data_IF_483442048052
#
_entry.id   IF_483442048052
#
_cell.length_a   1.000
_cell.length_b   1.000
_cell.length_c   1.000
_cell.angle_alpha   90.00
_cell.angle_beta   90.00
_cell.angle_gamma   90.00
#
_symmetry.space_group_name_H-M   'P 1'
#
loop_
_entity.id
_entity.type
_entity.pdbx_description
1 polymer ?
#
# COMPACT_ATOMS: atom_id res chain seq x y z
N UNK A 1 -8.24 -4.07 10.48
CA UNK A 1 -7.18 -3.52 11.69
C UNK A 1 -7.97 -2.82 12.40
N UNK A 2 -8.98 -1.63 11.96
CA UNK A 2 -9.53 -1.04 13.04
C UNK A 2 -8.41 0.15 13.58
N UNK A 3 -8.98 1.36 14.05
CA UNK A 3 -7.95 2.78 14.35
C UNK A 3 -7.49 1.63 15.26
N UNK A 4 -6.45 2.68 15.01
CA UNK A 4 -4.53 1.79 15.87
C UNK A 4 -3.92 0.30 15.61
N UNK A 5 -4.86 -0.19 14.78
CA UNK A 5 -4.12 -1.62 14.42
C UNK A 5 -2.99 -2.01 13.84
N UNK A 6 -2.28 -0.31 13.17
CA UNK A 6 -1.03 -0.29 12.67
C UNK A 6 0.03 1.24 13.77
N UNK A 7 -0.23 0.83 14.66
CA UNK A 7 0.26 2.44 15.24
C UNK A 7 1.36 2.05 15.72
N UNK A 8 2.36 3.15 15.11
CA UNK A 8 4.03 3.26 15.01
C UNK A 8 4.48 1.91 14.29
N UNK A 9 3.68 2.09 13.20
CA UNK A 9 4.25 0.60 12.42
C UNK A 9 4.26 1.28 10.81
N UNK A 10 4.98 0.93 9.56
CA UNK A 10 4.30 1.15 8.53
C UNK A 10 3.89 0.36 8.12
N UNK A 11 2.74 0.27 6.86
CA UNK A 11 2.38 -0.32 6.43
C UNK A 11 2.68 -0.91 4.93
N UNK A 12 3.11 -2.16 4.49
CA UNK A 12 3.60 -2.28 3.37
C UNK A 12 2.37 -3.05 2.65
N UNK A 13 2.43 -2.76 1.69
CA UNK A 13 1.15 -3.50 0.42
C UNK A 13 1.90 -4.05 -0.61
N UNK A 14 2.10 -5.54 -0.51
CA UNK A 14 2.81 -6.30 -1.91
C UNK A 14 1.77 -7.70 -1.88
N UNK A 15 2.23 -7.93 -3.17
CA UNK A 15 1.24 -9.07 -3.81
C UNK A 15 1.26 -8.75 -5.56
N UNK A 16 0.80 -9.72 -6.22
CA UNK A 16 0.11 -9.62 -7.39
C UNK A 16 -1.22 -8.87 -7.68
N UNK A 17 -2.08 -8.52 -7.07
CA UNK A 17 -2.84 -7.50 -6.33
C UNK A 17 -2.21 -6.24 -6.90
N UNK A 18 -1.29 -5.79 -6.35
CA UNK A 18 -0.84 -4.40 -5.96
C UNK A 18 -0.28 -4.30 -7.76
N UNK A 19 0.65 -4.83 -7.83
CA UNK A 19 1.36 -5.38 -9.13
C UNK A 19 0.73 -4.92 -10.41
N UNK A 20 -0.83 -5.12 -10.03
CA UNK A 20 -2.26 -5.17 -11.44
C UNK A 20 -2.99 -3.88 -11.53
N UNK A 21 -2.72 -3.54 -9.99
CA UNK A 21 -3.24 -1.76 -9.77
C UNK A 21 -2.30 -0.54 -10.67
N UNK A 22 -3.38 0.54 -11.17
CA UNK A 22 -2.81 1.56 -11.90
C UNK A 22 -2.79 2.48 -10.50
N UNK A 23 -1.60 3.45 -10.95
CA UNK A 23 -0.96 4.28 -9.73
C UNK A 23 -2.40 4.97 -8.44
N UNK A 24 -3.31 5.53 -9.41
CA UNK A 24 -4.46 6.41 -8.54
C UNK A 24 -5.04 5.16 -7.61
N UNK A 25 -5.35 3.84 -7.36
CA UNK A 25 -5.72 3.08 -7.06
C UNK A 25 -4.85 2.54 -5.79
N UNK A 26 -3.06 2.56 -5.56
CA UNK A 26 -2.29 2.61 -5.08
C UNK A 26 -2.14 4.07 -4.23
N UNK A 27 -2.14 4.80 -4.97
CA UNK A 27 -2.44 6.43 -4.05
C UNK A 27 -3.61 6.40 -3.26
N UNK A 28 -4.70 6.37 -3.57
CA UNK A 28 -5.97 5.42 -2.64
C UNK A 28 -5.78 4.79 -1.19
N UNK A 29 -5.45 3.36 -1.31
CA UNK A 29 -4.98 2.20 -0.38
C UNK A 29 -3.65 3.34 0.30
N UNK A 30 -2.38 3.65 -0.36
CA UNK A 30 -1.64 4.65 0.77
C UNK A 30 -2.15 5.60 1.71
N UNK A 31 -3.39 6.23 1.25
CA UNK A 31 -3.78 7.55 2.09
C UNK A 31 -4.19 6.85 2.98
N UNK A 32 -5.21 5.65 2.74
CA UNK A 32 -5.70 5.26 3.62
C UNK A 32 -4.92 4.73 5.09
N UNK A 33 -3.65 4.76 4.77
CA UNK A 33 -2.81 4.04 6.18
C UNK A 33 -3.15 4.66 7.09
N UNK A 34 -3.12 5.70 7.08
CA UNK A 34 -3.33 6.56 8.22
C UNK A 34 -4.67 6.44 9.05
N UNK A 35 -5.35 5.74 8.40
CA UNK A 35 -6.93 5.45 8.88
C UNK A 35 -6.94 4.45 9.92
N UNK A 36 -5.70 3.07 9.66
CA UNK A 36 -5.55 2.57 10.91
C UNK A 36 -4.10 2.83 11.48
N UNK A 37 -3.89 4.20 11.32
CA UNK A 37 -2.64 4.68 12.38
C UNK A 37 -1.47 4.28 12.01
N UNK A 38 -1.57 3.83 10.80
CA UNK A 38 -0.03 3.71 10.37
C UNK A 38 1.07 5.30 10.23
N UNK A 39 1.84 4.92 10.14
CA UNK A 39 3.14 6.11 10.14
C UNK A 39 3.10 6.17 8.46
N UNK A 40 3.25 5.04 7.86
CA UNK A 40 3.02 5.75 6.27
C UNK A 40 2.91 4.31 5.63
N UNK A 41 1.87 4.63 4.75
CA UNK A 41 1.52 3.57 3.93
C UNK A 41 2.64 3.32 2.36
N UNK A 42 3.24 2.13 2.21
CA UNK A 42 3.95 2.21 1.12
C UNK A 42 3.99 0.80 0.08
N UNK A 43 4.36 1.13 -1.21
CA UNK A 43 4.08 -0.26 -2.10
C UNK A 43 5.61 -0.11 -2.80
N UNK A 44 6.15 -1.38 -3.24
CA UNK A 44 7.52 -1.54 -3.62
C UNK A 44 7.44 -1.09 -4.97
N UNK A 45 8.34 -0.28 -6.04
CA UNK A 45 8.90 -0.13 -6.74
C UNK A 45 8.31 -1.27 -8.19
N UNK A 46 7.93 -0.73 -8.86
CA UNK A 46 7.38 -1.81 -10.30
C UNK A 46 7.16 -1.27 -11.59
N UNK A 47 6.69 -2.08 -13.01
CA UNK A 47 7.19 -1.60 -14.02
C UNK A 47 5.43 0.01 -14.48
N UNK A 48 4.59 -0.24 -13.58
CA UNK A 48 3.67 0.91 -13.59
C UNK A 48 4.07 2.01 -12.90
N UNK A 49 5.16 1.83 -11.43
CA UNK A 49 5.07 2.61 -10.70
C UNK A 49 6.09 4.09 -11.91
N UNK A 50 7.50 2.71 -12.42
CA UNK A 50 8.40 3.41 -13.51
C UNK A 50 7.56 4.31 -14.43
N UNK A 51 6.34 3.34 -15.10
CA UNK A 51 5.85 4.27 -16.15
C UNK A 51 5.36 5.76 -15.92
N UNK A 52 4.79 5.56 -14.81
CA UNK A 52 4.20 6.79 -14.08
C UNK A 52 4.94 7.93 -13.67
N UNK A 53 6.55 7.39 -13.32
CA UNK A 53 7.53 8.40 -13.05
C UNK A 53 8.21 8.84 -14.67
N UNK A 54 7.69 8.38 -15.63
CA UNK A 54 8.64 8.64 -16.64
C UNK A 54 8.27 9.92 -17.31
N UNK A 55 9.08 11.20 -16.94
CA UNK A 55 8.89 12.23 -17.80
C UNK A 55 8.03 13.16 -16.56
N UNK A 56 7.64 12.41 -15.42
CA UNK A 56 7.73 12.89 -14.22
C UNK A 56 8.26 13.49 -13.17
N UNK A 57 9.41 12.80 -13.05
CA UNK A 57 10.29 12.59 -11.73
C UNK A 57 11.46 13.43 -12.02
N UNK A 58 11.94 14.77 -11.01
CA UNK A 58 12.68 15.43 -11.15
C UNK A 58 14.35 15.19 -11.00
N UNK A 59 14.47 13.64 -10.31
CA UNK A 59 15.82 12.95 -9.98
C UNK A 59 15.50 11.86 -10.62
N UNK A 60 17.01 10.86 -10.52
CA UNK A 60 17.16 10.05 -10.36
C UNK A 60 16.50 9.23 -9.95
N UNK A 61 15.19 7.81 -10.20
CA UNK A 61 14.61 7.00 -9.43
C UNK A 61 15.24 5.86 -9.47
N UNK A 62 16.09 5.47 -7.86
CA UNK A 62 16.28 4.32 -8.05
C UNK A 62 15.00 3.32 -7.49
N UNK A 63 14.71 1.62 -8.18
CA UNK A 63 13.93 0.87 -7.55
C UNK A 63 14.33 0.47 -6.42
N UNK A 64 13.85 0.46 -5.82
CA UNK A 64 13.39 0.11 -4.13
C UNK A 64 12.76 -1.23 -3.92
N UNK A 65 12.78 -2.22 -3.49
CA UNK A 65 12.03 -2.88 -2.62
C UNK A 65 12.35 -4.28 -1.65
N UNK A 66 11.21 -4.40 -0.78
CA UNK A 66 11.74 -5.22 0.67
C UNK A 66 12.81 -6.41 -0.08
N UNK A 67 13.65 -6.60 1.25
CA UNK A 67 14.33 -7.97 0.90
C UNK A 67 13.79 -9.36 1.31
N UNK A 68 14.27 -10.24 0.68
CA UNK A 68 13.11 -11.75 0.60
C UNK A 68 13.54 -12.23 1.89
N UNK A 69 13.85 -11.76 2.67
CA UNK A 69 13.98 -12.60 4.44
C UNK A 69 14.02 -10.82 5.46
N UNK A 70 13.48 -10.11 4.79
CA UNK A 70 12.34 -8.94 5.88
C UNK A 70 11.57 -9.43 6.94
N UNK A 71 11.38 -9.09 7.94
CA UNK A 71 10.55 -9.32 8.81
C UNK A 71 10.12 -8.56 9.30
N UNK A 72 8.21 -8.96 9.50
CA UNK A 72 7.27 -8.45 9.67
C UNK A 72 6.95 -8.42 10.78
N UNK A 73 6.48 -7.38 11.64
CA UNK A 73 5.48 -7.30 12.90
C UNK A 73 4.69 -7.60 12.92
N UNK A 74 3.89 -7.65 11.90
CA UNK A 74 2.63 -8.63 11.31
C UNK A 74 2.49 -8.99 10.01
N UNK A 75 1.75 -9.97 9.51
CA UNK A 75 1.10 -9.80 8.32
C UNK A 75 -0.11 -10.89 8.07
N UNK A 76 -1.31 -9.65 7.33
CA UNK A 76 -2.65 -9.71 6.90
C UNK A 76 -2.67 -10.46 5.20
N UNK A 77 -3.04 -11.46 4.86
CA UNK A 77 -3.12 -11.73 3.65
C UNK A 77 -4.85 -11.28 3.19
N UNK A 78 -5.22 -10.74 2.46
CA UNK A 78 -5.98 -10.41 1.66
C UNK A 78 -6.49 -10.53 0.17
N UNK A 79 -7.42 -12.02 0.33
CA UNK A 79 -7.87 -12.78 -0.62
C UNK A 79 -9.17 -11.29 -1.73
N UNK A 80 -8.57 -10.84 -2.97
CA UNK A 80 -8.92 -9.82 -3.74
C UNK A 80 -10.57 -10.64 -4.29
N UNK A 81 -10.28 -11.85 -4.47
CA UNK A 81 -11.45 -12.53 -5.07
C UNK A 81 -12.75 -12.74 -4.34
N UNK A 82 -12.29 -12.59 -3.08
CA UNK A 82 -13.73 -12.53 -2.24
C UNK A 82 -13.77 -11.20 -1.72
N UNK A 83 -13.23 -10.11 -2.60
CA UNK A 83 -13.97 -8.34 -1.70
C UNK A 83 -14.82 -8.46 -2.74
N UNK A 84 -15.53 -7.72 -2.10
CA UNK A 84 -16.48 -7.37 -2.18
C UNK A 84 -16.65 -5.22 -2.29
N UNK A 85 -17.69 -4.81 -2.95
CA UNK A 85 -17.99 -3.23 -2.67
C UNK A 85 -17.95 -2.98 -1.11
N UNK A 86 -17.60 -2.02 -0.47
CA UNK A 86 -17.70 -2.21 1.40
C UNK A 86 -18.32 -0.52 1.12
N UNK A 87 -18.76 -0.33 2.67
CA UNK A 87 -19.09 0.80 2.49
C UNK A 87 -18.87 1.34 4.08
N UNK A 88 -17.77 2.29 4.78
CA UNK A 88 -17.61 2.28 5.82
C UNK A 88 -18.40 3.38 6.86
N UNK A 89 -18.89 3.00 7.71
CA UNK A 89 -20.20 3.49 9.08
C UNK A 89 -20.33 4.83 9.18
N UNK A 90 -21.16 5.51 9.79
CA UNK A 90 -20.94 6.51 10.90
C UNK A 90 -20.16 5.78 12.33
N UNK A 91 -19.86 6.23 12.88
CA UNK A 91 -19.50 8.17 13.06
C UNK A 91 -17.22 7.19 13.07
N UNK A 92 -16.78 6.19 12.64
CA UNK A 92 -15.23 5.88 12.81
C UNK A 92 -15.11 5.17 11.10
N UNK A 93 -14.21 5.72 10.46
CA UNK A 93 -13.90 4.72 9.52
C UNK A 93 -13.41 3.59 9.82
#
# INVERSE_FOLDING_TARGET
MGAGGCSRRAAEFVGDGVRRMAMDARTTICNMAVEMSARTGIMPYDETLGAYLEGRAQWPVEPISSDTDARYADRMTVDLTMLEPMVSFPHKP
#
